data_IF_383688348445
#
_entry.id   IF_383688348445
#
_cell.length_a   1.000
_cell.length_b   1.000
_cell.length_c   1.000
_cell.angle_alpha   90.00
_cell.angle_beta   90.00
_cell.angle_gamma   90.00
#
_symmetry.space_group_name_H-M   'P 1'
#
loop_
_entity.id
_entity.type
_entity.pdbx_description
1 polymer ?
#
# COMPACT_ATOMS: atom_id res chain seq x y z
N UNK A 1 -2.12 8.20 -2.72
CA UNK A 1 -2.24 7.25 -1.04
C UNK A 1 -0.38 6.26 -1.22
N UNK A 2 -0.08 6.23 0.14
CA UNK A 2 1.31 5.61 0.14
C UNK A 2 0.74 4.42 0.56
N UNK A 3 1.09 2.89 -0.45
CA UNK A 3 1.36 1.73 -0.63
C UNK A 3 2.89 0.92 0.17
N UNK A 4 2.64 -0.05 0.91
CA UNK A 4 3.53 -0.94 1.19
C UNK A 4 2.95 -2.10 1.07
N UNK A 5 4.26 -3.59 0.92
CA UNK A 5 4.21 -5.05 1.01
C UNK A 5 4.64 -4.97 2.54
N UNK A 6 3.81 -6.25 3.77
CA UNK A 6 4.30 -6.33 4.51
C UNK A 6 5.22 -7.59 3.97
N UNK A 7 6.33 -8.18 5.20
CA UNK A 7 7.25 -8.95 4.95
C UNK A 7 8.17 -8.76 6.14
N UNK A 8 8.43 -10.13 6.74
CA UNK A 8 9.47 -10.13 8.32
C UNK A 8 8.89 -9.25 9.15
N UNK A 9 7.65 -9.29 9.36
CA UNK A 9 6.76 -7.93 10.46
C UNK A 9 7.03 -6.73 10.51
N UNK A 10 7.61 -6.53 9.24
CA UNK A 10 7.58 -4.79 8.69
C UNK A 10 7.25 -4.93 7.63
N UNK A 11 6.58 -3.33 7.05
CA UNK A 11 6.06 -2.75 5.80
C UNK A 11 6.55 -1.82 5.00
N UNK A 12 7.43 -2.83 4.17
CA UNK A 12 8.09 -2.30 3.26
C UNK A 12 7.07 -0.83 1.82
N UNK A 13 7.78 0.08 1.87
CA UNK A 13 7.02 0.98 0.90
C UNK A 13 7.31 0.45 -0.47
N UNK A 14 6.26 0.74 -0.98
CA UNK A 14 6.55 -0.03 -2.49
C UNK A 14 5.95 0.99 -3.90
N UNK A 15 5.30 2.23 -3.51
CA UNK A 15 4.95 3.62 -4.34
C UNK A 15 4.06 4.09 -4.12
N UNK A 16 3.50 5.09 -4.82
CA UNK A 16 2.53 5.94 -4.63
C UNK A 16 1.19 5.42 -5.67
N UNK A 17 0.28 5.29 -4.55
CA UNK A 17 -1.16 4.96 -6.05
C UNK A 17 -1.68 6.41 -6.12
N UNK A 18 -1.68 6.78 -7.02
CA UNK A 18 -2.38 8.58 -7.54
C UNK A 18 -3.76 8.33 -8.70
N UNK A 19 -3.63 6.91 -9.38
CA UNK A 19 -4.74 6.89 -10.36
C UNK A 19 -5.29 5.76 -9.52
N UNK A 20 -6.53 5.31 -10.90
CA UNK A 20 -7.53 3.88 -10.36
C UNK A 20 -8.26 3.58 -9.71
N UNK A 21 -9.10 5.61 -8.84
CA UNK A 21 -10.31 5.57 -8.09
C UNK A 21 -11.34 5.74 -8.16
N UNK A 22 -12.41 5.91 -8.18
CA UNK A 22 -13.69 6.25 -8.39
C UNK A 22 -14.06 7.31 -6.93
N UNK A 23 -14.43 8.12 -7.42
CA UNK A 23 -14.93 9.41 -6.74
C UNK A 23 -15.58 9.23 -5.16
N UNK A 24 -16.56 8.08 -5.31
CA UNK A 24 -16.90 7.34 -3.89
C UNK A 24 -16.07 6.89 -3.01
N UNK A 25 -15.23 5.60 -4.06
CA UNK A 25 -13.78 4.35 -3.49
C UNK A 25 -12.83 5.57 -2.92
N UNK A 26 -12.36 6.80 -3.59
CA UNK A 26 -11.91 7.94 -2.46
C UNK A 26 -12.92 8.49 -1.28
N UNK A 27 -13.81 8.71 -1.48
CA UNK A 27 -14.38 9.20 0.45
C UNK A 27 -14.66 8.28 1.10
N UNK A 28 -14.61 6.66 0.85
CA UNK A 28 -14.83 5.85 1.36
C UNK A 28 -13.52 5.37 2.45
N UNK A 29 -12.25 5.41 1.73
CA UNK A 29 -10.97 4.99 1.76
C UNK A 29 -10.89 6.46 2.65
N UNK A 30 -10.80 7.31 2.42
CA UNK A 30 -10.66 9.06 2.82
C UNK A 30 -10.88 8.36 5.01
N UNK A 31 -12.26 8.21 4.50
CA UNK A 31 -13.03 8.04 6.01
C UNK A 31 -12.73 7.15 6.84
N UNK A 32 -12.27 5.57 5.97
CA UNK A 32 -11.39 4.78 7.05
C UNK A 32 -10.05 4.95 7.37
N UNK A 33 -9.53 5.34 6.67
CA UNK A 33 -7.60 6.51 6.67
C UNK A 33 -8.09 7.10 7.97
N UNK A 34 -9.23 7.78 8.03
CA UNK A 34 -9.04 8.87 9.41
C UNK A 34 -8.88 8.63 10.35
N UNK A 35 -9.87 7.23 10.41
CA UNK A 35 -9.88 6.59 12.13
C UNK A 35 -8.64 5.50 12.32
N UNK A 36 -8.03 5.72 11.47
CA UNK A 36 -6.68 4.73 11.75
C UNK A 36 -5.30 6.06 11.67
N UNK A 37 -5.50 7.19 11.74
CA UNK A 37 -4.49 7.85 11.32
C UNK A 37 -3.29 7.65 12.99
N UNK A 38 -2.08 8.15 12.60
CA UNK A 38 -0.97 7.93 13.46
C UNK A 38 0.25 8.64 12.97
N UNK A 39 0.57 9.03 14.45
CA UNK A 39 2.38 10.13 14.59
C UNK A 39 3.79 9.17 13.92
N UNK A 40 3.36 8.08 13.92
CA UNK A 40 4.35 7.15 14.28
C UNK A 40 4.02 6.59 12.53
N UNK A 41 5.93 6.84 11.89
CA UNK A 41 5.34 6.18 10.41
C UNK A 41 5.37 4.51 10.36
N UNK A 42 4.71 3.52 9.47
CA UNK A 42 4.36 2.67 9.71
C UNK A 42 5.35 2.13 8.79
N UNK A 43 6.28 2.29 8.11
CA UNK A 43 6.98 2.03 6.77
C UNK A 43 8.34 1.71 7.13
N UNK A 44 9.24 0.88 7.07
CA UNK A 44 10.86 0.70 7.53
C UNK A 44 11.52 0.01 6.26
N UNK A 45 12.04 0.92 5.58
CA UNK A 45 12.62 2.21 5.73
C UNK A 45 11.80 3.06 6.13
N UNK A 46 11.86 4.03 6.50
CA UNK A 46 11.12 5.82 6.61
C UNK A 46 11.31 6.36 5.01
N UNK A 47 10.06 6.28 4.07
CA UNK A 47 10.28 7.01 3.01
C UNK A 47 10.29 8.23 3.16
N UNK A 48 11.19 8.92 1.92
CA UNK A 48 11.41 10.08 2.06
C UNK A 48 10.24 11.31 1.55
N UNK A 49 9.05 10.80 1.90
CA UNK A 49 7.48 11.81 1.44
C UNK A 49 7.57 12.96 2.48
N UNK A 50 7.50 13.90 1.92
CA UNK A 50 7.18 15.06 2.92
C UNK A 50 5.32 15.66 2.54
N UNK A 51 4.72 15.68 3.90
CA UNK A 51 3.52 15.72 4.33
C UNK A 51 2.66 14.67 4.02
N UNK A 52 3.15 13.71 4.33
CA UNK A 52 2.59 12.46 4.56
C UNK A 52 1.65 12.40 5.90
N UNK A 53 0.56 11.82 5.28
CA UNK A 53 -0.30 11.21 6.95
C UNK A 53 -0.47 9.90 7.18
N UNK A 54 0.06 9.34 8.40
CA UNK A 54 0.45 8.17 8.58
C UNK A 54 -0.96 7.52 9.22
N UNK A 55 -0.63 6.29 9.15
CA UNK A 55 -2.16 5.39 9.28
C UNK A 55 -1.50 4.26 9.83
N UNK A 56 -2.55 3.90 10.60
CA UNK A 56 -1.85 2.03 11.10
C UNK A 56 -2.35 1.06 10.14
N UNK A 57 -1.33 0.26 9.40
CA UNK A 57 -1.39 -0.75 8.68
C UNK A 57 -2.16 -1.90 8.47
N UNK A 58 -3.77 -1.51 8.51
CA UNK A 58 -4.59 -1.80 8.56
C UNK A 58 -5.91 -2.37 7.53
N UNK A 59 -5.47 -1.72 6.77
CA UNK A 59 -5.80 -1.87 5.44
C UNK A 59 -5.33 -2.28 4.14
N UNK A 60 -5.97 -3.75 3.49
CA UNK A 60 -5.63 -4.24 2.72
C UNK A 60 -6.34 -3.54 1.45
N UNK A 61 -5.62 -3.68 0.32
CA UNK A 61 -6.24 -3.31 -0.99
C UNK A 61 -5.81 -4.03 -2.29
N UNK A 62 -5.80 -4.03 -3.26
CA UNK A 62 -5.33 -4.24 -4.73
C UNK A 62 -4.81 -3.29 -5.70
N UNK A 63 -3.72 -3.53 -5.90
CA UNK A 63 -3.15 -2.13 -7.20
C UNK A 63 -2.77 -3.05 -7.97
N UNK A 64 -2.99 -2.46 -9.68
CA UNK A 64 -2.24 -3.15 -10.60
C UNK A 64 -1.00 -2.26 -10.59
N UNK A 65 -0.23 -2.63 -11.43
CA UNK A 65 0.98 -1.63 -11.87
C UNK A 65 1.52 -2.63 -13.30
N UNK A 66 2.48 -1.58 -13.60
CA UNK A 66 3.47 -2.01 -15.08
C UNK A 66 4.56 -2.88 -14.91
N UNK A 67 5.23 -2.64 -13.72
CA UNK A 67 6.28 -3.23 -13.21
C UNK A 67 6.98 -3.03 -11.69
N UNK A 68 7.53 -4.09 -11.95
CA UNK A 68 8.14 -4.24 -10.18
C UNK A 68 9.29 -4.07 -10.61
N UNK A 69 10.22 -3.18 -9.66
CA UNK A 69 11.57 -3.31 -10.34
C UNK A 69 12.50 -3.91 -9.39
N UNK A 70 13.83 -4.60 -9.46
CA UNK A 70 14.14 -5.01 -8.54
C UNK A 70 14.96 -4.44 -7.30
N UNK A 71 14.81 -3.53 -6.92
CA UNK A 71 14.20 -2.80 -5.86
C UNK A 71 12.99 -2.91 -5.14
N UNK A 72 11.78 -3.54 -5.64
CA UNK A 72 10.51 -4.02 -4.72
C UNK A 72 9.70 -2.92 -5.58
N UNK A 73 10.03 -1.61 -5.88
CA UNK A 73 9.26 -0.58 -6.20
C UNK A 73 8.37 -0.88 -7.24
N UNK A 74 6.81 -0.43 -7.39
CA UNK A 74 5.83 -0.28 -8.44
C UNK A 74 5.90 0.72 -9.08
N UNK A 75 6.41 0.24 -10.37
CA UNK A 75 5.90 1.64 -11.69
C UNK A 75 4.58 1.91 -11.86
N UNK A 76 4.15 2.68 -12.30
CA UNK A 76 2.85 3.15 -12.75
C UNK A 76 1.87 2.71 -12.03
N UNK A 77 1.13 2.39 -10.55
CA UNK A 77 0.98 1.82 -9.61
C UNK A 77 -0.75 2.52 -9.59
N UNK A 78 -1.90 1.29 -10.05
CA UNK A 78 -2.67 1.94 -10.12
C UNK A 78 -4.42 1.38 -9.14
N UNK A 79 -4.87 2.22 -8.40
CA UNK A 79 -5.72 1.58 -7.38
C UNK A 79 -6.77 0.60 -8.18
N UNK A 80 -7.26 -0.83 -7.40
CA UNK A 80 -8.39 -1.70 -8.35
C UNK A 80 -9.23 -1.24 -6.69
N UNK A 81 -9.16 -1.64 -5.98
CA UNK A 81 -10.42 -2.18 -4.88
C UNK A 81 -9.96 -2.70 -3.52
N UNK A 82 -10.62 -2.22 -2.39
CA UNK A 82 -10.58 -2.68 -1.09
C UNK A 82 -10.77 -4.29 -0.93
N UNK A 83 -9.77 -4.99 -0.32
CA UNK A 83 -9.80 -6.34 0.36
C UNK A 83 -10.07 -6.24 1.90
N UNK A 84 -11.46 -6.25 2.23
CA UNK A 84 -11.58 -6.27 3.55
C UNK A 84 -11.67 -7.61 4.02
N UNK A 85 -11.73 -8.70 3.07
CA UNK A 85 -11.66 -10.23 3.26
C UNK A 85 -9.61 -10.84 3.27
N UNK A 86 -8.85 -9.74 3.13
CA UNK A 86 -8.10 -10.30 3.58
C UNK A 86 -7.49 -9.31 4.79
N UNK A 87 -6.42 -10.57 6.10
CA UNK A 87 -6.31 -9.44 7.14
C UNK A 87 -4.49 -9.05 6.50
N UNK A 88 -4.09 -7.86 7.36
CA UNK A 88 -2.81 -7.31 6.72
C UNK A 88 -1.72 -8.21 6.89
N UNK A 89 -2.00 -9.12 8.06
CA UNK A 89 -1.20 -10.40 7.33
C UNK A 89 -0.41 -11.01 6.29
N UNK A 90 -2.36 -11.62 5.84
CA UNK A 90 -1.95 -12.52 4.79
C UNK A 90 -1.76 -11.65 3.14
N UNK A 91 -2.01 -10.52 3.26
CA UNK A 91 -1.88 -9.70 2.43
C UNK A 91 -0.49 -9.56 1.64
N UNK A 92 0.32 -10.39 2.30
CA UNK A 92 1.53 -10.10 1.70
C UNK A 92 2.51 -11.28 1.73
N UNK A 93 1.85 -12.46 2.07
CA UNK A 93 2.39 -13.81 2.25
C UNK A 93 3.11 -14.23 0.99
N UNK A 94 1.92 -14.33 0.12
CA UNK A 94 1.89 -15.19 -1.23
C UNK A 94 1.88 -14.55 -2.54
N UNK A 95 2.81 -13.43 -2.26
CA UNK A 95 3.05 -12.54 -4.03
C UNK A 95 4.37 -13.60 -4.61
N UNK A 96 4.46 -14.57 -5.12
CA UNK A 96 5.56 -15.04 -5.44
C UNK A 96 6.61 -14.01 -5.66
N UNK A 97 7.98 -13.93 -5.70
CA UNK A 97 8.81 -12.93 -6.26
C UNK A 97 8.84 -13.12 -7.66
N UNK A 98 8.60 -12.66 -8.32
CA UNK A 98 8.00 -12.62 -9.63
C UNK A 98 9.47 -12.16 -10.59
N UNK A 99 10.58 -12.63 -9.71
CA UNK A 99 11.81 -12.49 -10.45
C UNK A 99 11.81 -14.17 -11.30
N UNK A 100 11.06 -13.84 -12.53
CA UNK A 100 11.26 -15.10 -13.67
C UNK A 100 12.23 -14.25 -14.52
N UNK A 101 13.52 -14.96 -14.54
CA UNK A 101 14.64 -14.47 -15.37
C UNK A 101 14.16 -14.36 -16.77
#
# INVERSE_FOLDING_TARGET
>A
MLVGQRGGGRLRWVGRVGTGWSEAGRAELAGLLAGLATDVCPFDPVPAVRGAHWVLPRLVGEVRYSVRTRAGMLRQPSWLRLRPDLAPEDAAADLPDDTRP
#
